data_IF_129406727548
#
_entry.id   IF_129406727548
#
_cell.length_a   1.000
_cell.length_b   1.000
_cell.length_c   1.000
_cell.angle_alpha   90.00
_cell.angle_beta   90.00
_cell.angle_gamma   90.00
#
_symmetry.space_group_name_H-M   'P 1'
#
loop_
_entity.id
_entity.type
_entity.pdbx_description
1 polymer ?
#
# COMPACT_ATOMS: atom_id res chain seq x y z
N UNK A 1 11.43 6.89 1.73
CA UNK A 1 11.52 7.84 0.58
C UNK A 1 10.13 8.71 0.11
N UNK A 2 9.85 9.99 0.08
CA UNK A 2 9.00 10.51 -0.31
C UNK A 2 8.97 11.05 -1.52
N UNK A 3 8.18 11.13 -2.67
CA UNK A 3 7.87 11.32 -3.80
C UNK A 3 6.96 12.55 -4.04
N UNK A 4 7.58 13.84 -4.62
CA UNK A 4 6.51 14.79 -4.66
C UNK A 4 6.00 14.63 -6.55
N UNK A 5 4.91 14.89 -6.49
CA UNK A 5 4.67 15.60 -7.76
C UNK A 5 3.62 16.68 -7.97
N UNK A 6 4.22 17.55 -8.41
CA UNK A 6 3.55 19.28 -8.87
C UNK A 6 4.14 19.40 -9.88
N UNK A 7 3.03 19.76 -10.92
CA UNK A 7 3.81 20.89 -12.21
C UNK A 7 4.61 22.39 -11.70
N UNK A 8 4.49 22.77 -10.68
CA UNK A 8 4.40 24.46 -9.86
C UNK A 8 5.92 24.00 -9.63
N UNK A 9 6.96 24.31 -9.88
CA UNK A 9 8.46 24.34 -9.47
C UNK A 9 8.76 25.15 -8.19
N UNK A 10 7.81 26.07 -7.62
CA UNK A 10 7.79 26.53 -6.71
C UNK A 10 7.00 25.82 -5.57
N UNK A 11 6.28 25.14 -5.40
CA UNK A 11 5.31 24.09 -4.77
C UNK A 11 6.25 22.98 -4.45
N UNK A 12 7.08 22.09 -5.72
CA UNK A 12 7.44 21.50 -5.62
C UNK A 12 8.68 21.85 -4.02
N UNK A 13 9.34 22.74 -4.53
CA UNK A 13 10.30 23.24 -3.25
C UNK A 13 10.35 24.15 -2.37
N UNK A 14 9.20 24.39 -2.06
CA UNK A 14 8.37 24.75 -0.68
C UNK A 14 8.07 22.99 -0.12
N UNK A 15 7.72 21.86 -0.84
CA UNK A 15 6.90 20.99 -0.09
C UNK A 15 8.44 20.02 0.50
N UNK A 16 9.17 20.58 -0.54
CA UNK A 16 10.82 19.56 -0.22
C UNK A 16 10.82 20.18 0.67
N UNK A 17 10.98 21.50 0.51
CA UNK A 17 11.56 22.61 2.31
C UNK A 17 11.43 21.84 3.29
N UNK A 18 10.02 21.33 3.76
CA UNK A 18 9.32 21.33 4.45
C UNK A 18 9.91 19.34 5.18
N UNK A 19 9.80 18.95 4.16
CA UNK A 19 10.15 17.10 4.21
C UNK A 19 11.64 16.69 4.05
N UNK A 20 12.30 17.54 3.55
CA UNK A 20 14.01 17.10 3.70
C UNK A 20 14.52 17.62 5.13
N UNK A 21 14.07 17.36 5.62
CA UNK A 21 14.26 17.13 7.41
C UNK A 21 14.74 16.02 7.77
N UNK A 22 13.20 15.11 7.69
CA UNK A 22 13.03 13.91 8.28
C UNK A 22 13.03 12.83 7.17
N UNK A 23 12.92 13.10 5.70
CA UNK A 23 12.65 12.35 5.16
C UNK A 23 13.65 12.36 3.16
N UNK A 24 13.98 11.48 2.76
CA UNK A 24 14.29 11.85 1.28
C UNK A 24 13.52 11.88 0.44
N UNK A 25 13.86 13.65 -0.48
CA UNK A 25 12.60 13.39 -1.07
C UNK A 25 13.21 13.50 -2.35
N UNK A 26 12.47 12.94 -3.35
CA UNK A 26 12.32 12.54 -5.13
C UNK A 26 11.05 13.82 -5.50
N UNK A 27 11.31 14.13 -6.98
CA UNK A 27 10.48 14.78 -7.27
C UNK A 27 10.15 14.64 -8.82
N UNK A 28 8.82 15.26 -9.34
CA UNK A 28 8.22 14.95 -10.11
C UNK A 28 7.28 15.66 -10.71
N UNK A 29 7.40 16.09 -11.92
CA UNK A 29 6.90 17.34 -12.97
C UNK A 29 5.02 17.02 -12.85
N UNK A 30 4.76 16.12 -13.36
CA UNK A 30 3.82 15.32 -13.81
C UNK A 30 3.59 13.74 -13.20
N UNK A 31 2.37 13.20 -13.75
CA UNK A 31 2.21 12.02 -13.14
C UNK A 31 3.05 10.81 -14.28
N UNK A 32 2.85 11.26 -15.22
CA UNK A 32 4.38 10.65 -16.52
C UNK A 32 5.69 10.08 -15.65
N UNK A 33 5.92 11.06 -15.60
CA UNK A 33 7.44 10.98 -14.51
C UNK A 33 7.46 10.69 -13.10
N UNK A 34 6.32 10.51 -12.96
CA UNK A 34 6.38 10.24 -11.19
C UNK A 34 6.30 8.67 -11.79
N UNK A 35 5.66 7.59 -12.24
CA UNK A 35 5.45 6.68 -12.70
C UNK A 35 6.14 6.02 -13.16
N UNK A 36 7.44 7.06 -13.67
CA UNK A 36 9.03 6.17 -14.27
C UNK A 36 9.71 5.97 -12.92
N UNK A 37 9.49 7.06 -11.99
CA UNK A 37 10.09 7.03 -10.71
C UNK A 37 10.14 5.57 -9.76
N UNK A 38 8.89 5.30 -9.86
CA UNK A 38 8.03 4.67 -8.97
C UNK A 38 8.65 3.52 -8.77
N UNK A 39 8.52 2.49 -10.53
CA UNK A 39 9.04 1.88 -10.87
C UNK A 39 10.17 1.92 -10.89
N UNK A 40 11.38 2.36 -10.92
CA UNK A 40 13.10 2.67 -10.60
C UNK A 40 13.46 2.62 -8.83
N UNK A 41 12.73 3.36 -7.95
CA UNK A 41 13.10 3.57 -7.01
C UNK A 41 12.41 3.36 -5.88
N UNK A 42 12.62 3.01 -4.69
CA UNK A 42 11.60 2.49 -3.41
C UNK A 42 10.82 3.87 -2.83
N UNK A 43 9.88 3.78 -3.22
CA UNK A 43 9.07 5.03 -2.95
C UNK A 43 8.06 4.35 -1.44
N UNK A 44 8.06 5.27 -0.38
CA UNK A 44 7.24 5.02 0.50
C UNK A 44 5.77 5.63 1.33
N UNK A 45 5.48 6.40 -0.02
CA UNK A 45 4.54 7.80 -0.14
C UNK A 45 5.06 8.92 -0.80
N UNK A 46 3.61 8.96 -1.51
CA UNK A 46 3.50 10.27 -2.53
C UNK A 46 2.30 11.21 -2.24
N UNK A 47 3.48 12.62 -2.15
CA UNK A 47 2.50 13.60 -2.49
C UNK A 47 2.13 14.55 -3.67
N UNK A 48 1.13 14.43 -4.01
CA UNK A 48 0.42 14.52 -5.50
C UNK A 48 -0.03 16.50 -5.77
N UNK A 49 -0.28 16.92 -6.63
CA UNK A 49 -0.85 17.95 -6.81
C UNK A 49 -2.06 17.00 -7.55
N UNK A 50 -3.53 17.50 -7.23
CA UNK A 50 -4.05 17.35 -8.18
C UNK A 50 -4.43 17.40 -9.34
N UNK A 51 -4.08 18.83 -9.89
CA UNK A 51 -3.68 19.36 -11.45
C UNK A 51 -3.08 19.61 -11.99
N UNK A 52 -2.66 18.64 -12.36
CA UNK A 52 -1.26 18.35 -13.61
C UNK A 52 -1.24 18.32 -15.22
N UNK A 53 -0.80 19.03 -16.11
CA UNK A 53 -0.69 18.60 -16.54
C UNK A 53 -0.07 17.27 -17.76
N UNK A 54 -0.53 16.65 -18.51
CA UNK A 54 -0.25 15.22 -19.04
C UNK A 54 -0.76 14.56 -18.39
N UNK A 55 -0.48 13.82 -17.16
CA UNK A 55 -1.33 13.10 -16.08
C UNK A 55 -1.56 14.07 -15.03
N UNK A 56 -3.16 14.19 -14.81
CA UNK A 56 -3.45 14.67 -12.90
C UNK A 56 -3.05 13.50 -11.96
N UNK A 57 -3.64 14.26 -10.50
CA UNK A 57 -3.12 13.60 -9.92
C UNK A 57 -4.30 12.22 -9.10
N UNK A 58 -5.17 12.44 -9.86
CA UNK A 58 -6.17 11.07 -9.97
C UNK A 58 -6.08 10.27 -10.92
N UNK A 59 -5.83 10.57 -11.84
CA UNK A 59 -5.40 9.62 -12.88
C UNK A 59 -3.91 8.32 -12.43
N UNK A 60 -2.81 9.50 -11.72
CA UNK A 60 -1.76 8.85 -11.11
C UNK A 60 -2.46 7.78 -10.06
N UNK A 61 -3.06 8.43 -8.84
CA UNK A 61 -3.32 7.26 -8.00
C UNK A 61 -4.26 6.43 -8.87
N UNK A 62 -4.88 6.63 -9.73
CA UNK A 62 -5.73 5.46 -10.08
C UNK A 62 -4.84 3.74 -10.86
N UNK A 63 -3.47 4.91 -11.59
CA UNK A 63 -2.31 3.80 -12.12
C UNK A 63 -1.71 3.18 -11.08
N UNK A 64 -1.53 3.91 -10.02
CA UNK A 64 -0.46 3.71 -8.99
C UNK A 64 -1.44 2.18 -8.10
N UNK A 65 -2.78 2.53 -7.93
CA UNK A 65 -3.85 1.44 -7.10
C UNK A 65 -3.96 0.07 -8.20
N UNK A 66 -4.11 0.21 -9.34
CA UNK A 66 -4.34 -0.75 -10.05
C UNK A 66 -3.04 -1.53 -10.30
N UNK A 67 -1.83 -1.23 -10.41
CA UNK A 67 -0.56 -1.85 -10.30
C UNK A 67 -0.36 -2.52 -9.26
N UNK A 68 -0.37 -3.61 -8.67
CA UNK A 68 0.09 -4.67 -7.76
C UNK A 68 1.78 -4.69 -7.00
N UNK A 69 2.80 -3.60 -7.98
CA UNK A 69 3.59 -3.79 -7.31
C UNK A 69 3.74 -2.62 -6.29
N UNK A 70 3.32 -1.63 -6.50
CA UNK A 70 3.49 -0.29 -5.93
C UNK A 70 1.88 0.29 -5.52
N UNK A 71 0.55 -0.53 -5.54
CA UNK A 71 -0.51 -0.08 -4.82
C UNK A 71 -0.44 -0.21 -3.54
N UNK A 72 0.19 -0.95 -3.02
CA UNK A 72 0.50 0.10 -1.34
C UNK A 72 1.06 1.22 -0.75
N UNK A 73 1.32 1.60 -1.69
CA UNK A 73 2.18 2.96 -1.63
C UNK A 73 1.22 4.22 -1.42
N UNK A 74 0.80 4.73 0.13
CA UNK A 74 0.08 5.93 0.37
C UNK A 74 0.03 7.12 -0.38
N UNK A 75 -1.23 7.90 -1.01
CA UNK A 75 -1.37 9.26 -1.65
C UNK A 75 -2.02 10.09 -0.93
N UNK A 76 -1.04 11.20 -0.68
CA UNK A 76 -1.56 12.54 -0.17
C UNK A 76 -1.90 13.65 -1.45
N UNK A 77 -2.85 13.64 -1.54
CA UNK A 77 -3.40 14.84 -2.93
C UNK A 77 -3.81 16.01 -2.06
N UNK A 78 -2.44 17.25 -2.75
CA UNK A 78 -2.71 18.81 -2.48
C UNK A 78 -3.52 19.32 -3.33
N UNK A 79 -5.14 19.65 -3.03
CA UNK A 79 -5.83 20.40 -3.81
C UNK A 79 -6.18 21.94 -3.23
N UNK A 80 -6.55 23.03 -4.63
CA UNK A 80 -6.73 24.57 -4.26
C UNK A 80 -8.69 24.44 -3.95
N UNK A 81 -9.53 22.87 -4.11
CA UNK A 81 -10.76 23.02 -3.91
C UNK A 81 -10.97 21.34 -4.05
N UNK A 82 -11.48 20.77 -2.51
CA UNK A 82 -12.20 19.65 -2.45
C UNK A 82 -13.44 20.13 -2.68
N UNK A 83 -13.94 19.62 -4.02
CA UNK A 83 -16.01 19.58 -4.20
C UNK A 83 -16.17 17.90 -3.61
N UNK A 84 -17.36 18.14 -3.39
CA UNK A 84 -17.80 16.99 -2.45
C UNK A 84 -17.83 15.56 -3.06
N UNK A 85 -18.32 15.79 -4.43
CA UNK A 85 -18.09 15.01 -6.04
C UNK A 85 -16.65 14.40 -5.85
N UNK A 86 -15.43 15.44 -6.13
CA UNK A 86 -14.59 15.17 -6.76
C UNK A 86 -13.90 13.97 -5.05
N UNK A 87 -14.12 14.56 -3.88
CA UNK A 87 -13.78 13.45 -2.93
C UNK A 87 -14.46 11.82 -2.67
N UNK A 88 -15.66 12.34 -3.48
CA UNK A 88 -16.51 10.60 -3.35
C UNK A 88 -15.87 9.71 -4.95
N UNK A 89 -15.83 10.46 -5.56
CA UNK A 89 -14.72 9.64 -6.69
C UNK A 89 -13.04 9.12 -6.23
N UNK A 90 -12.60 9.96 -5.88
CA UNK A 90 -11.17 9.94 -5.17
C UNK A 90 -11.43 8.69 -4.24
N UNK A 91 -12.35 9.03 -2.95
CA UNK A 91 -12.32 7.52 -2.60
C UNK A 91 -12.39 6.26 -3.05
N UNK A 92 -13.09 6.29 -3.78
CA UNK A 92 -13.48 4.84 -4.73
C UNK A 92 -12.07 4.57 -5.71
N UNK A 93 -11.10 5.60 -5.74
CA UNK A 93 -10.18 5.34 -6.58
C UNK A 93 -9.04 4.91 -5.68
N UNK A 94 -8.73 5.21 -4.03
CA UNK A 94 -8.28 4.16 -2.72
C UNK A 94 -6.98 5.64 -2.76
N UNK A 95 -7.26 6.92 -2.91
CA UNK A 95 -6.16 8.06 -2.50
C UNK A 95 -6.20 7.97 -1.02
N UNK A 96 -5.64 7.96 0.26
CA UNK A 96 -5.95 7.48 1.59
C UNK A 96 -5.73 9.02 1.81
N UNK A 97 -4.96 10.36 1.46
CA UNK A 97 -6.17 11.66 2.02
C UNK A 97 -5.85 12.65 1.59
N UNK A 98 -6.48 13.81 1.89
CA UNK A 98 -6.45 14.75 0.93
C UNK A 98 -5.65 16.17 1.86
N UNK A 99 -5.28 17.23 1.46
CA UNK A 99 -4.93 18.31 2.12
C UNK A 99 -5.82 19.81 1.36
N UNK A 100 -6.04 20.39 1.55
CA UNK A 100 -6.55 21.82 0.67
C UNK A 100 -5.30 22.60 0.82
N UNK A 101 -5.14 22.99 0.21
CA UNK A 101 -4.13 24.84 -0.23
C UNK A 101 -4.98 25.99 -0.17
N UNK A 102 -4.56 27.05 0.90
CA UNK A 102 -3.40 26.79 1.24
C UNK A 102 -3.02 26.09 2.70
N UNK A 103 -2.07 25.28 3.09
CA UNK A 103 -1.83 24.51 4.02
C UNK A 103 -0.67 24.83 4.93
N UNK A 104 -0.46 24.88 5.97
CA UNK A 104 0.63 24.49 6.99
C UNK A 104 1.88 23.71 6.93
N UNK A 105 3.10 24.21 7.05
CA UNK A 105 3.78 22.87 7.57
C UNK A 105 3.46 21.59 8.51
N UNK A 106 3.32 22.49 9.46
CA UNK A 106 2.93 21.42 10.86
C UNK A 106 1.75 20.41 10.23
N UNK A 107 0.67 21.34 9.23
CA UNK A 107 -0.48 20.26 8.66
C UNK A 107 0.04 19.28 7.86
N UNK A 108 0.70 19.54 7.02
CA UNK A 108 1.15 18.50 6.49
C UNK A 108 2.52 17.68 7.03
N UNK A 109 2.97 17.59 8.03
CA UNK A 109 3.76 16.89 8.34
C UNK A 109 3.07 15.72 9.64
N UNK A 110 2.12 16.44 10.26
CA UNK A 110 0.62 15.42 11.01
C UNK A 110 -0.15 14.57 9.95
N UNK A 111 -0.69 15.22 8.73
CA UNK A 111 -0.88 14.40 7.78
C UNK A 111 -0.48 12.69 7.35
N UNK A 112 1.02 13.53 6.73
CA UNK A 112 2.04 12.37 6.86
C UNK A 112 2.63 11.12 7.97
N UNK A 113 2.26 11.82 9.07
CA UNK A 113 2.82 10.90 10.03
C UNK A 113 1.56 9.74 10.63
N UNK A 114 0.54 10.65 10.26
CA UNK A 114 -1.00 9.79 10.44
C UNK A 114 -0.92 8.99 9.80
N UNK A 115 -0.95 8.73 8.46
CA UNK A 115 -0.97 8.00 7.41
C UNK A 115 0.07 6.61 7.76
N UNK A 116 1.31 6.78 8.11
CA UNK A 116 2.58 6.06 8.64
C UNK A 116 1.96 5.06 9.74
N UNK A 117 1.80 6.00 10.90
CA UNK A 117 0.92 5.51 11.92
C UNK A 117 -0.03 4.26 12.29
N UNK A 118 -1.25 5.10 11.28
CA UNK A 118 -2.20 3.88 10.68
C UNK A 118 -1.55 2.56 10.23
N UNK A 119 -0.95 2.70 8.79
CA UNK A 119 -0.64 1.64 8.25
C UNK A 119 0.69 0.69 9.02
N UNK A 120 1.24 1.54 9.71
CA UNK A 120 2.53 0.13 10.86
C UNK A 120 1.47 -0.28 12.14
N UNK A 121 0.53 0.37 12.45
CA UNK A 121 -0.24 0.07 13.23
C UNK A 121 -1.39 -1.61 12.53
N UNK A 122 -1.82 -1.21 11.43
CA UNK A 122 -2.18 -2.51 10.62
C UNK A 122 -1.42 -3.57 10.47
N UNK A 123 -0.35 -3.32 10.00
CA UNK A 123 1.01 -3.84 9.84
C UNK A 123 1.40 -5.03 11.06
N UNK A 124 1.11 -4.58 12.19
CA UNK A 124 1.58 -5.13 13.82
C UNK A 124 0.78 -5.89 14.06
N UNK A 125 -0.70 -5.42 13.70
CA UNK A 125 -1.67 -6.42 14.09
C UNK A 125 -1.92 -7.36 13.18
N UNK A 126 -1.22 -7.80 11.90
CA UNK A 126 -1.35 -8.49 11.27
C UNK A 126 -0.22 -9.67 11.30
N UNK A 127 0.91 -9.35 11.68
CA UNK A 127 2.23 -9.60 12.12
C UNK A 127 1.83 -10.52 13.60
N UNK A 128 1.07 -9.89 14.44
CA UNK A 128 0.58 -10.90 15.64
C UNK A 128 -0.78 -11.60 15.57
N UNK A 129 -1.48 -11.14 14.44
CA UNK A 129 -2.45 -12.33 14.04
C UNK A 129 -1.92 -13.64 13.48
N UNK A 130 -0.74 -13.76 12.89
CA UNK A 130 -0.02 -14.44 11.85
C UNK A 130 0.80 -15.02 13.06
N UNK A 131 1.13 -14.55 14.12
CA UNK A 131 2.02 -15.78 15.09
C UNK A 131 0.88 -16.60 15.53
N UNK A 132 1.48 -17.87 16.01
CA UNK A 132 1.19 -19.05 16.09
C UNK A 132 -0.24 -18.99 17.21
N UNK A 133 0.21 -17.97 18.22
CA UNK A 133 0.10 -18.53 19.52
C UNK A 133 -1.37 -17.05 19.62
N UNK A 134 -1.49 -16.54 18.50
CA UNK A 134 -2.57 -15.51 18.95
C UNK A 134 -4.09 -15.89 18.01
N UNK A 135 -3.70 -16.37 17.31
CA UNK A 135 -5.16 -17.59 17.08
C UNK A 135 -5.16 -18.11 18.17
N UNK A 136 -6.47 -17.16 19.16
CA UNK A 136 -7.80 -18.18 20.22
C UNK A 136 -8.11 -19.03 19.31
N UNK A 137 -8.25 -19.68 18.36
CA UNK A 137 -8.74 -20.56 18.17
C UNK A 137 -8.47 -21.90 19.05
N UNK A 138 -9.09 -22.53 19.53
CA UNK A 138 -9.29 -23.61 20.65
C UNK A 138 -8.70 -24.43 19.71
N UNK A 139 -7.44 -24.74 20.32
CA UNK A 139 -6.42 -25.61 19.96
C UNK A 139 -6.74 -27.20 19.77
N UNK A 140 -7.93 -26.97 19.88
CA UNK A 140 -8.03 -28.80 19.86
C UNK A 140 -9.23 -29.02 18.32
N UNK A 141 -9.55 -27.74 17.83
CA UNK A 141 -10.25 -27.64 16.20
C UNK A 141 -9.84 -28.46 15.03
N UNK A 142 -10.67 -28.92 14.50
CA UNK A 142 -10.23 -29.75 13.43
C UNK A 142 -9.48 -28.67 12.81
N UNK A 143 -9.83 -27.47 12.22
CA UNK A 143 -9.27 -26.53 11.63
C UNK A 143 -8.45 -25.45 11.89
N UNK A 144 -7.69 -25.37 13.53
CA UNK A 144 -6.35 -25.36 13.79
C UNK A 144 -5.52 -25.66 13.65
N UNK A 145 -5.60 -28.07 13.39
CA UNK A 145 -4.65 -28.49 13.14
C UNK A 145 -4.21 -28.33 11.53
N UNK A 146 -5.45 -28.28 10.62
CA UNK A 146 -5.11 -27.83 9.43
C UNK A 146 -4.57 -26.80 8.77
N UNK A 147 -4.84 -25.46 9.45
CA UNK A 147 -3.79 -24.41 9.23
C UNK A 147 -2.29 -24.21 9.77
N UNK A 148 -2.09 -24.99 10.85
CA UNK A 148 -1.14 -25.06 11.17
C UNK A 148 0.12 -25.97 10.15
N UNK A 149 -0.73 -26.87 9.54
CA UNK A 149 -0.46 -27.83 8.70
C UNK A 149 0.21 -27.27 7.33
N UNK A 150 -0.95 -26.33 6.71
CA UNK A 150 -0.79 -25.56 5.83
C UNK A 150 0.45 -24.19 5.74
N UNK A 151 0.52 -24.23 6.86
CA UNK A 151 1.43 -23.19 7.19
C UNK A 151 3.02 -23.65 7.22
N UNK A 152 2.83 -24.77 7.87
CA UNK A 152 4.44 -25.51 8.13
C UNK A 152 4.76 -26.26 6.84
N UNK A 153 3.56 -26.32 5.97
CA UNK A 153 4.00 -27.35 4.56
C UNK A 153 4.76 -25.77 3.69
N UNK A 154 4.11 -24.60 3.57
CA UNK A 154 4.56 -23.88 3.45
C UNK A 154 6.07 -23.04 3.61
N UNK A 155 5.83 -22.57 5.01
CA UNK A 155 7.05 -22.61 5.11
C UNK A 155 8.72 -23.87 5.10
N UNK A 156 8.14 -24.82 5.14
CA UNK A 156 8.97 -25.86 4.30
C UNK A 156 9.54 -25.64 2.94
N UNK A 157 8.50 -25.43 2.26
CA UNK A 157 9.36 -24.94 1.27
C UNK A 157 8.81 -23.88 0.24
N UNK A 158 9.10 -22.57 1.24
CA UNK A 158 9.25 -21.42 0.79
C UNK A 158 10.56 -21.39 -0.05
N UNK A 159 10.19 -21.25 -1.31
CA UNK A 159 11.48 -20.82 -2.42
C UNK A 159 12.02 -22.21 -3.24
N UNK A 160 11.16 -22.96 -3.23
CA UNK A 160 11.28 -23.99 -3.70
C UNK A 160 10.51 -23.68 -5.74
N UNK A 161 10.87 -23.48 -6.19
CA UNK A 161 10.76 -22.94 -7.59
C UNK A 161 9.52 -24.41 -8.25
N UNK A 162 9.91 -25.77 -7.87
CA UNK A 162 9.17 -26.78 -8.36
C UNK A 162 7.78 -27.02 -7.80
N UNK A 163 7.68 -26.32 -6.42
CA UNK A 163 6.57 -26.18 -5.34
C UNK A 163 5.08 -25.85 -6.28
N UNK A 164 4.46 -26.70 -6.59
CA UNK A 164 3.23 -26.39 -7.33
C UNK A 164 2.33 -26.96 -6.42
N UNK A 165 0.69 -26.99 -6.66
CA UNK A 165 -0.37 -26.91 -5.87
C UNK A 165 -0.84 -28.49 -5.93
N UNK A 166 0.00 -29.39 -6.92
CA UNK A 166 -0.29 -30.70 -6.90
C UNK A 166 0.73 -31.24 -5.90
N UNK A 167 2.06 -30.80 -5.26
CA UNK A 167 3.06 -31.01 -4.33
C UNK A 167 2.08 -30.73 -2.88
N UNK A 168 1.86 -29.69 -3.09
CA UNK A 168 1.05 -28.98 -1.81
C UNK A 168 -0.01 -29.58 -1.60
N UNK A 169 -0.83 -30.55 -2.02
CA UNK A 169 -2.23 -30.92 -1.83
C UNK A 169 -1.42 -32.38 -1.35
N UNK A 170 -0.37 -33.05 -2.29
CA UNK A 170 0.57 -34.35 -1.60
C UNK A 170 0.84 -34.22 -0.04
N UNK A 171 1.69 -33.21 -0.25
CA UNK A 171 2.39 -32.67 1.31
C UNK A 171 1.43 -32.54 2.53
N UNK A 172 0.24 -32.13 2.19
CA UNK A 172 -1.13 -32.21 2.99
C UNK A 172 -1.77 -33.35 2.80
N UNK A 173 -1.21 -34.48 2.87
CA UNK A 173 -2.28 -35.95 2.08
C UNK A 173 -3.31 -35.90 2.24
N UNK A 174 -4.03 -34.96 0.95
CA UNK A 174 -5.31 -34.71 0.54
C UNK A 174 -5.06 -34.34 -1.29
N UNK A 175 -6.53 -34.94 -1.71
CA UNK A 175 -6.86 -33.88 -3.03
C UNK A 175 -6.94 -33.12 -3.55
N UNK A 176 -6.17 -32.31 -4.23
CA UNK A 176 -6.86 -31.42 -5.08
C UNK A 176 -7.74 -30.56 -4.70
N UNK A 177 -9.24 -31.45 -5.26
CA UNK A 177 -10.39 -30.87 -5.01
C UNK A 177 -10.47 -30.50 -3.47
N UNK A 178 -10.44 -31.63 -2.31
CA UNK A 178 -10.81 -31.08 -1.41
C UNK A 178 -9.49 -30.04 -0.60
N UNK A 179 -8.36 -30.13 -1.17
CA UNK A 179 -7.69 -28.69 -0.30
C UNK A 179 -8.51 -27.45 -1.13
N UNK A 180 -8.47 -27.02 -2.24
CA UNK A 180 -9.63 -26.24 -3.08
C UNK A 180 -10.85 -26.02 -2.24
N UNK A 181 -11.50 -27.18 -1.35
CA UNK A 181 -12.77 -27.04 -0.94
C UNK A 181 -12.23 -26.22 0.20
N UNK A 182 -11.85 -26.69 1.32
CA UNK A 182 -11.02 -26.08 2.73
C UNK A 182 -10.63 -24.93 2.45
N UNK A 183 -9.80 -24.74 1.72
CA UNK A 183 -9.21 -23.12 1.48
C UNK A 183 -10.11 -21.69 1.01
N UNK A 184 -11.48 -22.44 0.50
CA UNK A 184 -12.67 -21.63 0.62
C UNK A 184 -13.44 -21.50 1.25
N UNK A 185 -13.97 -22.37 2.37
CA UNK A 185 -14.33 -22.53 3.60
C UNK A 185 -13.88 -21.82 4.60
#
# INVERSE_FOLDING_TARGET
>A
TILIVDDNLDMRVYVRSILQSQYKVLEAEDGEHALEILHRENIDFIVSDLMMPVMDGLELSRRVKEDLSISHIPILILTAKVSDEARLDSFRIGVDEYLQKPFSEELLLVRIQNIFNVRRQSQQQFDQQMTPSSLNIDKDSRDSKFLNSVMEVIECNYGNPDFDVESFATAMNMSKTLLNQKLQS
#
